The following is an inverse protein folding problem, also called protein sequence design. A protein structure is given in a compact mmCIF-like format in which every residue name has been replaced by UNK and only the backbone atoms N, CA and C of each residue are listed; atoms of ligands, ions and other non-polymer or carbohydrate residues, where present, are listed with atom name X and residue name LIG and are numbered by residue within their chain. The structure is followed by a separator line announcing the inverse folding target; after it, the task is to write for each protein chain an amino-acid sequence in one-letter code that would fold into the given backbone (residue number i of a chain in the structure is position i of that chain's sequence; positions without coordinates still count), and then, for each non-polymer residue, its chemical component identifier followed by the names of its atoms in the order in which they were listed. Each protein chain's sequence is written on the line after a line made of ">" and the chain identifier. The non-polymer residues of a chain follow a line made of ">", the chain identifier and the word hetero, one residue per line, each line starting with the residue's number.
data_IF_352241721728
#
_entry.id   IF_352241721728
#
_cell.length_a   1.000
_cell.length_b   1.000
_cell.length_c   1.000
_cell.angle_alpha   90.00
_cell.angle_beta   90.00
_cell.angle_gamma   90.00
#
_symmetry.space_group_name_H-M   'P 1'
#
loop_
_entity.id
_entity.type
_entity.pdbx_description
1 polymer ?
#
# COMPACT_ATOMS: atom_id res chain seq x y z
N UNK A 1 14.53 -14.39 17.16
CA UNK A 1 14.09 -14.09 18.52
C UNK A 1 12.01 -14.46 18.58
N UNK A 2 11.20 -14.26 17.65
CA UNK A 2 10.09 -14.68 17.07
C UNK A 2 9.82 -16.44 16.67
N UNK A 3 10.90 -17.43 16.81
CA UNK A 3 10.70 -18.17 16.10
C UNK A 3 9.93 -18.77 17.14
N UNK A 4 9.81 -19.44 18.72
CA UNK A 4 9.62 -19.85 19.34
C UNK A 4 7.47 -19.59 20.01
N UNK A 5 7.18 -18.45 19.61
CA UNK A 5 6.04 -17.95 19.01
C UNK A 5 5.02 -18.48 17.76
N UNK A 6 5.74 -18.95 16.84
CA UNK A 6 5.10 -19.03 15.66
C UNK A 6 5.32 -20.75 15.26
N UNK A 7 6.15 -21.34 16.25
CA UNK A 7 5.83 -22.72 16.63
C UNK A 7 5.15 -23.42 17.59
N UNK A 8 5.10 -24.97 17.70
CA UNK A 8 4.28 -25.64 18.36
C UNK A 8 4.33 -25.17 19.95
N UNK A 9 5.98 -24.61 20.49
CA UNK A 9 5.68 -24.17 21.78
C UNK A 9 5.52 -23.10 22.19
N UNK A 10 4.67 -21.96 21.59
CA UNK A 10 3.66 -20.85 21.59
C UNK A 10 4.36 -20.02 22.72
N UNK A 11 5.88 -19.93 22.84
CA UNK A 11 6.34 -19.31 24.19
C UNK A 11 7.30 -17.86 23.99
N UNK A 12 7.00 -16.95 24.35
CA UNK A 12 8.18 -15.76 24.61
C UNK A 12 8.85 -15.73 25.51
N UNK A 13 10.63 -16.02 24.93
CA UNK A 13 11.33 -16.02 25.86
C UNK A 13 11.73 -14.56 26.16
N UNK A 14 12.17 -14.22 27.69
CA UNK A 14 12.38 -12.66 27.65
C UNK A 14 13.68 -13.02 28.34
N UNK A 15 15.19 -12.92 27.52
CA UNK A 15 16.48 -13.31 28.21
C UNK A 15 16.65 -12.39 29.46
N UNK A 16 16.78 -11.14 29.22
CA UNK A 16 17.23 -9.88 29.92
C UNK A 16 16.46 -10.12 31.06
N UNK A 17 15.42 -10.88 31.63
CA UNK A 17 14.96 -10.94 32.52
C UNK A 17 14.63 -12.63 33.31
N UNK A 18 15.43 -13.51 32.14
CA UNK A 18 15.45 -14.70 32.53
C UNK A 18 13.97 -15.41 32.53
N UNK A 19 13.15 -14.99 31.58
CA UNK A 19 11.89 -15.57 31.92
C UNK A 19 11.54 -15.95 30.60
N UNK A 20 10.15 -16.81 30.63
CA UNK A 20 9.45 -17.36 29.42
C UNK A 20 8.40 -17.67 29.79
N UNK A 21 7.47 -16.33 28.66
CA UNK A 21 6.06 -16.59 28.84
C UNK A 21 5.24 -17.43 27.82
N UNK A 22 4.31 -18.46 28.83
CA UNK A 22 3.64 -19.14 27.46
C UNK A 22 2.27 -18.43 26.96
N UNK A 23 2.52 -18.45 25.89
CA UNK A 23 1.22 -17.65 24.81
C UNK A 23 -0.16 -18.25 25.07
N UNK A 24 -1.47 -17.14 25.48
CA UNK A 24 -2.54 -17.96 26.16
C UNK A 24 -2.89 -18.57 24.64
N UNK A 25 -4.21 -19.14 24.74
CA UNK A 25 -4.74 -20.00 23.77
C UNK A 25 -5.20 -18.98 22.47
N UNK A 26 -5.61 -17.70 23.03
CA UNK A 26 -6.36 -16.95 22.19
C UNK A 26 -5.35 -16.35 21.35
N UNK A 27 -4.02 -16.11 21.83
CA UNK A 27 -3.20 -15.53 21.52
C UNK A 27 -2.75 -15.72 19.59
N UNK A 28 -2.67 -14.83 19.30
CA UNK A 28 -2.62 -14.84 17.41
C UNK A 28 -1.32 -13.61 16.83
N UNK A 29 -0.51 -14.48 16.14
CA UNK A 29 0.36 -13.58 15.19
C UNK A 29 0.59 -13.08 14.46
N UNK A 30 0.44 -11.91 13.85
CA UNK A 30 0.43 -11.61 12.51
C UNK A 30 1.61 -10.52 12.13
N UNK A 31 1.63 -10.77 11.05
CA UNK A 31 2.70 -9.94 10.28
C UNK A 31 2.50 -9.28 8.75
N UNK A 32 2.76 -8.30 8.39
CA UNK A 32 2.82 -7.52 7.20
C UNK A 32 4.18 -7.21 6.64
N UNK A 33 4.28 -7.62 5.60
CA UNK A 33 5.74 -7.01 4.71
C UNK A 33 5.60 -6.88 3.11
N UNK A 34 6.21 -5.40 2.27
CA UNK A 34 5.96 -5.13 1.23
C UNK A 34 7.26 -6.16 0.72
N UNK A 35 6.92 -6.95 -0.86
CA UNK A 35 8.23 -7.94 -0.84
C UNK A 35 8.69 -7.23 -2.15
N UNK A 36 9.82 -6.64 -2.52
CA UNK A 36 10.39 -6.35 -3.60
C UNK A 36 10.77 -4.65 -2.78
N UNK A 37 10.15 -4.16 -1.99
CA UNK A 37 10.52 -2.94 -1.40
C UNK A 37 11.93 -2.68 -0.78
N UNK A 38 12.49 -3.66 -0.24
CA UNK A 38 13.88 -3.31 0.76
C UNK A 38 14.54 -4.43 -0.72
N UNK A 39 16.39 -4.06 0.34
CA UNK A 39 17.24 -4.46 -0.66
C UNK A 39 17.38 -5.61 0.05
N UNK A 40 18.01 -6.66 -0.92
CA UNK A 40 17.53 -8.44 -0.45
C UNK A 40 18.23 -8.80 0.98
N UNK A 41 19.00 -7.89 1.58
CA UNK A 41 19.88 -8.18 2.67
C UNK A 41 18.54 -8.38 3.86
N UNK A 42 17.60 -7.41 3.74
CA UNK A 42 16.08 -7.30 4.54
C UNK A 42 15.37 -8.30 4.74
N UNK A 43 14.99 -8.95 3.41
CA UNK A 43 14.23 -10.15 3.49
C UNK A 43 14.06 -11.12 4.80
N UNK A 44 12.96 -11.58 4.67
CA UNK A 44 12.23 -11.93 5.65
C UNK A 44 13.33 -13.73 5.27
N UNK A 45 14.07 -14.01 6.05
CA UNK A 45 14.68 -15.03 6.22
C UNK A 45 14.00 -16.42 5.37
N UNK A 46 14.13 -17.79 4.51
CA UNK A 46 13.53 -18.63 4.77
C UNK A 46 12.41 -19.17 5.65
N UNK A 47 13.34 -19.69 6.60
CA UNK A 47 13.16 -20.05 7.88
C UNK A 47 11.72 -19.34 8.59
N UNK A 48 11.95 -17.91 8.73
CA UNK A 48 10.76 -17.10 9.22
C UNK A 48 9.52 -17.10 8.23
N UNK A 49 9.88 -17.06 7.22
CA UNK A 49 8.70 -17.52 5.95
C UNK A 49 7.72 -18.67 6.05
N UNK A 50 8.46 -19.88 6.66
CA UNK A 50 7.77 -21.17 6.47
C UNK A 50 7.29 -21.45 7.65
N UNK A 51 6.86 -20.39 8.67
CA UNK A 51 6.23 -20.64 9.76
C UNK A 51 5.26 -19.43 9.90
N UNK A 52 4.37 -19.17 8.85
CA UNK A 52 3.15 -18.37 8.62
C UNK A 52 2.65 -19.18 7.60
N UNK A 53 1.34 -18.30 7.70
CA UNK A 53 0.67 -18.68 6.19
C UNK A 53 0.61 -17.32 5.41
N UNK A 54 0.38 -17.45 4.18
CA UNK A 54 0.99 -16.03 3.49
C UNK A 54 -0.20 -15.74 2.67
N UNK A 55 -0.81 -14.54 2.99
CA UNK A 55 -1.91 -14.30 2.18
C UNK A 55 -1.17 -13.23 1.29
N UNK A 56 -1.34 -13.24 0.48
CA UNK A 56 -1.05 -12.07 -1.01
C UNK A 56 -2.23 -10.84 -0.66
N UNK A 57 -1.92 -9.37 -0.78
CA UNK A 57 -2.65 -8.68 -0.77
C UNK A 57 -2.11 -7.35 -2.25
N UNK A 58 -2.69 -7.55 -3.27
CA UNK A 58 -3.03 -6.63 -4.24
C UNK A 58 -3.82 -5.64 -4.00
N UNK A 59 -3.62 -4.25 -5.21
CA UNK A 59 -4.24 -3.31 -5.19
C UNK A 59 -6.17 -4.07 -5.46
N UNK A 60 -7.33 -3.66 -4.96
CA UNK A 60 -8.64 -3.86 -4.94
C UNK A 60 -9.17 -3.90 -6.12
N UNK A 61 -9.89 -4.56 -6.66
CA UNK A 61 -10.64 -4.30 -8.20
C UNK A 61 -11.14 -3.04 -8.23
N UNK A 62 -10.94 -2.62 -9.33
CA UNK A 62 -12.07 -1.00 -9.72
C UNK A 62 -13.31 -0.80 -9.19
N UNK A 63 -13.72 -1.59 -8.90
CA UNK A 63 -15.52 -1.25 -8.36
C UNK A 63 -15.25 -1.36 -6.54
N UNK A 64 -14.41 -2.30 -6.13
CA UNK A 64 -14.05 -2.36 -4.82
C UNK A 64 -13.41 -1.25 -4.39
N UNK A 65 -12.04 -0.70 -5.46
CA UNK A 65 -11.72 0.27 -4.94
C UNK A 65 -12.22 1.83 -5.06
N UNK A 66 -13.93 1.72 -5.99
CA UNK A 66 -14.30 2.94 -6.11
C UNK A 66 -14.90 3.09 -4.79
N UNK A 67 -15.84 2.15 -4.35
CA UNK A 67 -16.29 1.90 -2.70
C UNK A 67 -15.79 2.50 -1.77
N UNK A 68 -14.44 2.02 -1.72
CA UNK A 68 -13.15 2.52 -0.94
C UNK A 68 -13.48 4.02 -0.67
N UNK A 69 -12.81 4.56 -1.87
CA UNK A 69 -12.40 6.12 -1.83
C UNK A 69 -13.91 6.44 -1.52
N UNK A 70 -15.18 5.96 -2.27
CA UNK A 70 -16.49 6.56 -1.70
C UNK A 70 -17.12 7.30 -0.44
N UNK A 71 -16.68 5.94 0.44
CA UNK A 71 -16.65 5.35 1.73
C UNK A 71 -15.36 6.19 2.92
N UNK A 72 -14.35 5.77 2.28
CA UNK A 72 -13.43 7.16 3.04
C UNK A 72 -13.28 8.35 2.93
N UNK A 73 -13.56 8.95 1.82
CA UNK A 73 -13.67 10.51 1.15
C UNK A 73 -14.68 11.00 1.03
N UNK A 74 -15.88 10.62 0.82
CA UNK A 74 -17.45 10.30 0.41
C UNK A 74 -17.83 11.87 -0.66
N UNK A 75 -16.38 11.77 -1.55
CA UNK A 75 -17.01 11.80 -2.92
C UNK A 75 -17.69 11.67 -3.78
N UNK A 76 -18.42 11.98 -4.62
CA UNK A 76 -19.10 11.33 -5.89
C UNK A 76 -18.56 9.87 -6.28
N UNK A 77 -18.99 8.97 -6.65
CA UNK A 77 -18.88 7.62 -7.06
C UNK A 77 -18.42 7.74 -8.60
N UNK A 78 -18.78 8.80 -9.44
CA UNK A 78 -18.29 8.92 -10.48
C UNK A 78 -16.81 9.62 -10.82
N UNK A 79 -16.26 10.63 -10.04
CA UNK A 79 -15.15 10.88 -9.69
C UNK A 79 -14.71 9.81 -9.04
N UNK A 80 -14.93 9.41 -7.97
CA UNK A 80 -14.02 7.79 -7.07
C UNK A 80 -13.26 7.32 -8.64
N UNK A 81 -14.74 7.10 -9.50
CA UNK A 81 -14.16 6.05 -10.38
C UNK A 81 -12.83 6.11 -11.70
N UNK A 82 -12.88 7.89 -11.99
CA UNK A 82 -11.91 8.12 -12.39
C UNK A 82 -10.47 8.08 -11.73
N UNK A 83 -10.69 8.66 -10.41
CA UNK A 83 -9.39 8.40 -9.76
C UNK A 83 -8.85 7.02 -9.80
N UNK A 84 -9.88 5.88 -9.88
CA UNK A 84 -9.55 4.83 -9.47
C UNK A 84 -8.79 4.49 -11.22
N UNK A 85 -8.78 4.99 -12.22
CA UNK A 85 -8.97 4.68 -13.48
C UNK A 85 -7.35 5.42 -13.59
N UNK A 86 -7.52 6.45 -13.19
CA UNK A 86 -5.85 7.19 -13.01
C UNK A 86 -5.14 6.56 -12.08
N UNK A 87 -5.49 6.35 -11.61
CA UNK A 87 -4.30 5.14 -10.43
C UNK A 87 -3.64 3.65 -11.17
N UNK A 88 -4.93 3.15 -11.79
CA UNK A 88 -4.95 2.23 -12.19
C UNK A 88 -3.57 2.27 -13.50
N UNK A 89 -3.67 3.00 -14.43
CA UNK A 89 -2.59 3.81 -15.14
C UNK A 89 -1.35 3.97 -14.57
N UNK A 90 -1.52 4.96 -13.33
CA UNK A 90 0.02 5.16 -13.04
C UNK A 90 0.37 3.78 -12.40
N UNK A 91 0.09 2.98 -11.86
CA UNK A 91 0.19 1.58 -11.86
C UNK A 91 1.01 0.50 -12.53
N UNK A 92 0.35 1.39 -14.01
CA UNK A 92 0.89 -0.04 -15.22
C UNK A 92 2.67 0.57 -15.54
N UNK A 93 2.77 1.91 -15.24
CA UNK A 93 4.09 2.25 -15.42
C UNK A 93 5.40 1.78 -14.59
N UNK A 94 4.91 1.01 -13.58
CA UNK A 94 5.98 0.53 -12.56
C UNK A 94 6.33 -0.96 -13.56
N UNK A 95 6.20 -1.21 -14.74
CA UNK A 95 6.35 -2.20 -15.99
C UNK A 95 7.74 -1.18 -16.73
N UNK A 96 7.56 0.21 -16.20
CA UNK A 96 7.90 0.93 -17.56
C UNK A 96 9.37 1.94 -16.62
N UNK A 97 9.38 1.36 -15.30
CA UNK A 97 10.42 2.21 -14.48
C UNK A 97 10.11 2.82 -13.41
N UNK A 98 8.53 3.37 -13.01
CA UNK A 98 8.49 3.66 -11.84
C UNK A 98 8.13 2.39 -10.73
N UNK A 99 9.29 3.09 -9.72
CA UNK A 99 9.23 1.81 -8.13
C UNK A 99 8.72 1.47 -7.30
N UNK A 100 7.08 2.31 -7.40
CA UNK A 100 5.84 2.13 -7.12
C UNK A 100 4.75 2.63 -7.56
N UNK A 101 3.79 2.06 -7.90
CA UNK A 101 2.37 2.77 -8.31
C UNK A 101 1.81 3.27 -7.60
N UNK A 102 0.73 4.18 -7.97
CA UNK A 102 -0.40 4.90 -7.36
C UNK A 102 -1.04 4.38 -6.33
N UNK A 103 -0.60 4.16 -4.51
CA UNK A 103 -1.59 3.32 -3.65
C UNK A 103 -2.95 3.49 -3.86
N UNK A 104 -3.97 2.68 -3.16
CA UNK A 104 -5.20 3.51 -2.61
C UNK A 104 -4.88 4.13 -1.76
N UNK A 105 -3.97 4.78 -0.84
CA UNK A 105 -3.74 5.67 0.18
C UNK A 105 -3.69 6.98 -0.97
N UNK A 106 -2.87 6.93 -1.60
CA UNK A 106 -2.57 8.73 -2.29
C UNK A 106 -4.09 8.79 -3.05
N UNK A 107 -4.49 7.59 -3.72
CA UNK A 107 -6.15 7.68 -3.91
C UNK A 107 -6.73 8.58 -3.21
N UNK A 108 -6.79 7.83 -2.00
CA UNK A 108 -7.74 8.46 -0.53
C UNK A 108 -7.10 9.67 -0.80
N UNK A 109 -5.75 10.41 -0.79
CA UNK A 109 -5.30 11.71 -0.49
C UNK A 109 -6.35 12.58 -1.64
N UNK A 110 -5.70 11.92 -2.66
CA UNK A 110 -6.41 13.12 -4.30
C UNK A 110 -7.95 12.98 -4.13
N UNK A 111 -8.42 12.20 -3.66
CA UNK A 111 -9.74 12.41 -3.02
C UNK A 111 -10.56 13.50 -1.70
N UNK A 112 -9.58 13.42 -0.94
CA UNK A 112 -9.48 14.18 0.33
C UNK A 112 -9.50 15.54 0.14
N UNK A 113 -8.01 16.00 -1.03
CA UNK A 113 -8.14 16.99 -1.17
C UNK A 113 -8.84 17.35 -2.38
N UNK A 114 -10.07 17.04 -3.26
CA UNK A 114 -10.54 17.39 -4.00
C UNK A 114 -11.47 17.61 -3.52
N UNK A 115 -12.44 16.94 -2.31
CA UNK A 115 -13.51 17.26 -1.66
C UNK A 115 -13.12 18.88 -0.42
N UNK A 116 -11.82 18.78 -0.19
CA UNK A 116 -11.76 20.03 0.53
C UNK A 116 -11.48 21.50 -0.73
N UNK A 117 -12.11 21.54 -1.67
CA UNK A 117 -11.64 22.23 -3.33
C UNK A 117 -10.51 22.57 -3.52
N UNK A 118 -9.96 21.38 -3.68
CA UNK A 118 -7.93 21.52 -4.39
C UNK A 118 -8.71 21.36 -6.00
N UNK A 119 -8.38 22.28 -6.79
CA UNK A 119 -8.41 21.59 -8.41
C UNK A 119 -8.03 20.01 -8.39
N UNK A 120 -8.26 19.14 -8.89
CA UNK A 120 -8.36 18.00 -9.20
C UNK A 120 -6.95 17.32 -9.49
N UNK A 121 -6.53 18.04 -10.74
CA UNK A 121 -5.43 17.99 -11.58
C UNK A 121 -4.74 18.63 -10.22
N UNK A 122 -4.34 19.39 -9.35
CA UNK A 122 -3.52 19.87 -8.23
C UNK A 122 -3.68 18.37 -7.14
N UNK A 123 -4.74 18.29 -7.03
CA UNK A 123 -4.58 17.10 -5.79
C UNK A 123 -3.87 15.87 -6.08
N UNK A 124 -4.38 15.39 -7.20
CA UNK A 124 -3.86 14.22 -8.30
C UNK A 124 -2.32 14.05 -8.36
N UNK A 125 -1.46 15.79 -9.13
CA UNK A 125 -0.35 15.80 -9.22
C UNK A 125 -0.05 15.30 -7.57
N UNK A 126 0.24 16.60 -6.61
CA UNK A 126 0.53 16.41 -5.20
C UNK A 126 0.45 14.90 -4.58
N UNK A 127 -0.85 14.33 -4.22
CA UNK A 127 -1.08 12.89 -3.69
C UNK A 127 -0.54 11.65 -4.50
N UNK A 128 -0.59 11.51 -5.74
CA UNK A 128 -0.54 10.59 -7.07
C UNK A 128 0.78 10.85 -7.70
N UNK A 129 1.34 11.61 -7.81
CA UNK A 129 2.70 11.76 -8.66
C UNK A 129 3.77 11.79 -7.83
N UNK A 130 4.41 13.55 -7.51
CA UNK A 130 4.84 13.56 -6.40
C UNK A 130 5.35 12.94 -5.43
N UNK A 131 4.45 12.27 -4.83
CA UNK A 131 4.96 11.37 -3.97
C UNK A 131 5.45 9.77 -4.22
N UNK A 132 5.52 9.61 -5.71
CA UNK A 132 5.20 8.63 -6.27
C UNK A 132 7.58 8.44 -7.43
N UNK A 133 7.85 9.38 -7.45
CA UNK A 133 9.25 10.12 -7.84
C UNK A 133 9.72 10.96 -7.84
N UNK A 134 10.96 11.67 -8.63
CA UNK A 134 11.47 12.52 -8.04
C UNK A 134 12.16 12.80 -9.82
N UNK A 135 12.13 11.62 -10.87
CA UNK A 135 12.37 11.87 -11.76
C UNK A 135 11.54 12.81 -12.60
N UNK A 136 12.23 13.42 -13.27
CA UNK A 136 11.33 14.95 -14.08
C UNK A 136 10.71 14.11 -15.39
N UNK A 137 11.37 12.94 -15.97
CA UNK A 137 10.88 12.33 -17.16
C UNK A 137 9.38 11.79 -16.94
N UNK A 138 9.57 10.98 -15.82
CA UNK A 138 8.93 9.95 -14.92
C UNK A 138 7.11 10.78 -15.02
N UNK A 139 7.86 12.12 -14.11
CA UNK A 139 6.91 13.07 -13.62
C UNK A 139 6.07 13.57 -14.53
N UNK A 140 6.27 13.92 -16.18
CA UNK A 140 5.90 14.47 -17.11
C UNK A 140 4.87 13.17 -17.93
N UNK A 141 5.44 11.79 -17.97
CA UNK A 141 4.42 10.81 -18.04
C UNK A 141 3.55 10.51 -16.85
N UNK A 142 3.16 10.77 -15.92
CA UNK A 142 2.22 10.59 -14.86
C UNK A 142 1.71 11.93 -14.98
N UNK A 143 1.66 12.59 -15.19
CA UNK A 143 1.35 14.38 -15.72
C UNK A 143 0.15 14.19 -16.97
N UNK A 144 0.58 13.31 -17.99
CA UNK A 144 0.21 13.58 -19.23
C UNK A 144 -1.02 12.47 -18.55
N UNK A 145 -0.99 11.25 -18.07
CA UNK A 145 -1.73 10.60 -17.42
C UNK A 145 -3.03 10.81 -17.04
N UNK A 146 -2.60 12.00 -15.85
CA UNK A 146 -3.72 12.56 -15.11
C UNK A 146 -4.45 13.74 -15.96
N UNK A 147 -3.91 14.21 -16.83
CA UNK A 147 -4.23 15.28 -17.88
C UNK A 147 -5.84 14.56 -18.23
N UNK A 148 -5.33 13.13 -19.74
CA UNK A 148 -6.28 12.70 -19.56
C UNK A 148 -7.57 12.07 -18.77
N UNK A 149 -7.26 12.23 -17.76
CA UNK A 149 -8.79 11.99 -16.68
C UNK A 149 -9.31 13.09 -16.16
N UNK A 150 -8.50 14.30 -16.06
CA UNK A 150 -9.00 15.55 -15.63
C UNK A 150 -8.21 16.48 -16.42
N UNK A 151 -9.11 16.94 -17.54
CA UNK A 151 -8.66 17.72 -18.11
C UNK A 151 -9.30 19.62 -17.62
#
# INVERSE_FOLDING_TARGET
>A
MIHPLADDRRILPIDKLGQSVAAPPEFMLVASFNPGYQSALKDLKPSTRQRFLAIPLGYPPAPLETDILVGESGIDRALAGRLVEAGGAIRRMVEEGLEEGASTRSLVYAATLIRAGVPARRACMGAMAQSLTDDPDLLEAIQAVLEAHFP
#
